data_IF_925651279665
#
_entry.id   IF_925651279665
#
_cell.length_a   1.000
_cell.length_b   1.000
_cell.length_c   1.000
_cell.angle_alpha   90.00
_cell.angle_beta   90.00
_cell.angle_gamma   90.00
#
_symmetry.space_group_name_H-M   'P 1'
#
loop_
_entity.id
_entity.type
_entity.pdbx_description
1 polymer ?
#
# COMPACT_ATOMS: atom_id res chain seq x y z
N UNK A 1 14.26 8.33 0.88
CA UNK A 1 14.16 6.75 -0.20
C UNK A 1 12.47 6.74 -0.27
N UNK A 2 11.83 7.05 0.92
CA UNK A 2 9.97 6.59 0.78
C UNK A 2 9.79 8.64 0.19
N UNK A 3 10.71 9.57 0.69
CA UNK A 3 10.16 10.63 0.23
C UNK A 3 10.23 10.84 -1.26
N UNK A 4 11.31 10.27 -1.81
CA UNK A 4 11.27 10.78 -2.80
C UNK A 4 10.54 9.90 -3.93
N UNK A 5 10.26 8.87 -3.15
CA UNK A 5 8.35 7.60 -3.90
C UNK A 5 8.00 8.97 -3.76
N UNK A 6 7.34 9.31 -3.35
CA UNK A 6 5.94 10.29 -3.46
C UNK A 6 6.46 11.62 -4.33
N UNK A 7 7.51 12.48 -4.50
CA UNK A 7 7.42 13.57 -4.99
C UNK A 7 7.71 12.95 -6.43
N UNK A 8 8.02 11.53 -6.49
CA UNK A 8 7.78 11.04 -7.75
C UNK A 8 6.38 10.65 -8.54
N UNK A 9 5.54 11.06 -7.30
CA UNK A 9 3.80 10.58 -7.77
C UNK A 9 3.89 9.02 -7.21
N UNK A 10 4.43 8.21 -6.92
CA UNK A 10 4.45 6.60 -5.93
C UNK A 10 3.36 6.97 -5.17
N UNK A 11 2.41 5.51 -5.15
CA UNK A 11 1.39 5.29 -4.37
C UNK A 11 1.62 4.52 -2.99
N UNK A 12 1.20 4.58 -1.84
CA UNK A 12 1.53 3.79 -0.95
C UNK A 12 0.09 3.05 -0.36
N UNK A 13 -0.29 2.08 -1.09
CA UNK A 13 -1.44 1.01 -0.49
C UNK A 13 -1.21 0.01 0.44
N UNK A 14 -2.04 -0.21 1.78
CA UNK A 14 -1.41 -0.74 3.11
C UNK A 14 -2.94 -1.57 2.61
N UNK A 15 -2.64 -3.05 2.94
CA UNK A 15 -3.74 -4.09 3.13
C UNK A 15 -4.47 -4.06 4.36
N UNK A 16 -5.96 -3.89 4.75
CA UNK A 16 -6.45 -3.86 5.61
C UNK A 16 -6.06 -5.33 6.61
N UNK A 17 -6.62 -5.93 6.32
CA UNK A 17 -6.55 -7.14 6.62
C UNK A 17 -5.07 -7.79 7.70
N UNK A 18 -3.92 -7.52 6.46
CA UNK A 18 -2.67 -7.65 6.62
C UNK A 18 -2.31 -6.82 8.05
N UNK A 19 -2.82 -5.69 8.31
CA UNK A 19 -2.31 -4.57 9.29
C UNK A 19 -3.34 -5.24 10.71
N UNK A 20 -4.33 -5.33 10.17
CA UNK A 20 -5.76 -6.04 11.41
C UNK A 20 -4.80 -7.31 11.85
N UNK A 21 -4.79 -8.25 11.25
CA UNK A 21 -3.74 -9.42 11.42
C UNK A 21 -2.37 -9.41 12.45
N UNK A 22 -1.65 -7.87 11.93
CA UNK A 22 -0.14 -7.41 12.92
C UNK A 22 -0.15 -6.71 13.78
N UNK A 23 -1.68 -6.47 14.21
CA UNK A 23 -2.39 -5.41 15.18
C UNK A 23 -1.45 -4.10 15.13
N UNK A 24 -1.51 -3.50 13.82
CA UNK A 24 -1.19 -2.58 13.80
C UNK A 24 -2.15 -0.95 13.48
N UNK A 25 -1.91 -0.11 14.21
CA UNK A 25 -2.85 1.22 14.23
C UNK A 25 -2.93 1.94 13.19
N UNK A 26 -3.91 2.69 13.09
CA UNK A 26 -3.76 3.44 11.70
C UNK A 26 -2.68 4.76 12.04
N UNK A 27 -2.79 5.33 13.11
CA UNK A 27 -1.75 6.35 13.70
C UNK A 27 -0.28 5.67 13.87
N UNK A 28 -0.06 4.09 13.48
CA UNK A 28 1.09 3.86 13.41
C UNK A 28 1.85 4.19 12.00
N UNK A 29 0.94 4.44 11.11
CA UNK A 29 1.46 4.24 9.62
C UNK A 29 1.69 6.49 9.09
N UNK A 30 2.65 5.87 8.02
CA UNK A 30 2.60 7.65 7.98
C UNK A 30 1.71 7.78 7.42
N UNK A 31 1.22 9.13 6.97
CA UNK A 31 -0.11 9.96 6.58
C UNK A 31 -0.40 10.00 5.18
N UNK A 32 1.08 9.54 4.55
CA UNK A 32 0.65 9.49 2.98
C UNK A 32 0.01 7.95 2.62
N UNK A 33 0.20 6.80 3.64
CA UNK A 33 -0.41 5.55 3.44
C UNK A 33 -1.75 5.56 3.19
N UNK A 34 -2.36 4.93 2.15
CA UNK A 34 -3.65 4.63 1.97
C UNK A 34 -4.00 3.23 2.46
N UNK A 35 -4.82 3.12 3.25
CA UNK A 35 -5.62 1.60 3.38
C UNK A 35 -6.33 1.47 2.57
N UNK A 36 -6.48 -0.09 2.32
CA UNK A 36 -7.06 -0.07 0.34
C UNK A 36 -7.83 -2.13 1.37
N UNK A 37 -8.82 -2.54 1.04
CA UNK A 37 -8.86 -3.97 0.80
C UNK A 37 -8.26 -5.02 0.03
N UNK A 38 -7.74 -5.84 0.58
CA UNK A 38 -7.08 -7.17 -0.14
C UNK A 38 -7.46 -7.47 -1.58
N UNK A 39 -9.06 -7.20 -1.97
CA UNK A 39 -9.73 -7.43 -3.31
C UNK A 39 -8.66 -6.15 -4.20
N UNK A 40 -8.64 -4.90 -3.40
CA UNK A 40 -7.96 -3.84 -4.35
C UNK A 40 -6.45 -3.76 -4.90
N UNK A 41 -5.88 -4.79 -3.81
CA UNK A 41 -4.37 -5.02 -4.49
C UNK A 41 -4.76 -6.04 -5.40
N UNK A 42 -5.73 -7.11 -5.56
CA UNK A 42 -5.59 -7.59 -6.79
C UNK A 42 -6.03 -7.19 -7.71
N UNK A 43 -7.03 -6.59 -8.15
CA UNK A 43 -7.50 -5.31 -9.28
C UNK A 43 -6.16 -4.65 -9.66
N UNK A 44 -5.79 -4.15 -8.90
CA UNK A 44 -4.16 -2.75 -9.31
C UNK A 44 -3.12 -4.38 -9.91
N UNK A 45 -2.65 -5.17 -9.12
CA UNK A 45 -1.68 -6.23 -9.91
C UNK A 45 -2.10 -6.97 -11.12
N UNK A 46 -3.81 -7.16 -11.51
CA UNK A 46 -3.96 -7.50 -12.71
C UNK A 46 -4.15 -6.16 -13.55
N UNK A 47 -3.80 -4.84 -13.50
CA UNK A 47 -4.34 -3.57 -14.23
C UNK A 47 -2.82 -3.44 -14.33
N UNK A 48 -2.18 -3.45 -13.53
CA UNK A 48 -0.77 -3.19 -13.83
C UNK A 48 0.04 -3.96 -15.23
N UNK A 49 1.04 -3.36 -15.84
CA UNK A 49 1.92 -4.20 -16.93
C UNK A 49 2.86 -5.08 -16.33
N UNK A 50 2.94 -4.68 -15.09
CA UNK A 50 4.67 -5.77 -13.91
C UNK A 50 4.17 -5.60 -13.19
N UNK A 51 4.39 -6.81 -12.42
CA UNK A 51 4.02 -6.77 -10.95
C UNK A 51 5.46 -6.82 -10.26
N UNK A 52 6.11 -6.37 -9.37
CA UNK A 52 7.28 -6.85 -8.70
C UNK A 52 7.29 -6.98 -7.34
N UNK A 53 7.75 -8.14 -6.73
CA UNK A 53 7.74 -8.66 -5.25
C UNK A 53 8.87 -8.78 -4.36
N UNK A 54 8.65 -8.09 -3.33
CA UNK A 54 9.91 -8.22 -2.63
C UNK A 54 9.78 -8.34 -1.27
#
# INVERSE_FOLDING_TARGET
MIASFFELGGKLMVCAPCIEARKILKDDLIPEARIISGGTLVAESISADSVLTY
#
